data_IF_039449018101
#
_entry.id   IF_039449018101
#
_cell.length_a   1.000
_cell.length_b   1.000
_cell.length_c   1.000
_cell.angle_alpha   90.00
_cell.angle_beta   90.00
_cell.angle_gamma   90.00
#
_symmetry.space_group_name_H-M   'P 1'
#
loop_
_entity.id
_entity.type
_entity.pdbx_description
1 polymer ?
#
# COMPACT_ATOMS: atom_id res chain seq x y z
N UNK A 1 73.20 -28.87 -19.46
CA UNK A 1 72.85 -28.10 -17.93
C UNK A 1 71.14 -28.03 -17.88
N UNK A 2 70.55 -28.41 -17.14
CA UNK A 2 69.17 -28.23 -16.64
C UNK A 2 67.70 -27.86 -17.24
N UNK A 3 67.38 -28.78 -18.30
CA UNK A 3 65.80 -29.83 -17.53
C UNK A 3 64.60 -29.13 -17.42
N UNK A 4 63.54 -30.18 -18.79
CA UNK A 4 62.35 -29.95 -18.16
C UNK A 4 61.62 -30.66 -18.77
N UNK A 5 61.68 -31.92 -19.11
CA UNK A 5 59.93 -32.99 -18.85
C UNK A 5 58.62 -32.67 -19.32
N UNK A 6 58.65 -34.09 -20.31
CA UNK A 6 57.28 -34.37 -21.01
C UNK A 6 55.70 -34.38 -19.81
N UNK A 7 55.10 -33.63 -20.23
CA UNK A 7 53.44 -34.57 -20.06
C UNK A 7 52.58 -33.44 -20.85
N UNK A 8 51.82 -35.57 -21.64
CA UNK A 8 50.91 -34.89 -22.47
C UNK A 8 49.45 -34.70 -21.47
N UNK A 9 49.03 -33.95 -21.98
CA UNK A 9 46.96 -33.96 -21.45
C UNK A 9 46.04 -33.38 -22.71
N UNK A 10 45.13 -34.90 -22.66
CA UNK A 10 43.78 -35.40 -23.92
C UNK A 10 43.34 -34.56 -22.90
N UNK A 11 41.93 -33.63 -23.30
CA UNK A 11 40.48 -34.06 -23.12
C UNK A 11 39.69 -33.01 -23.68
N UNK A 12 38.50 -33.81 -24.44
CA UNK A 12 37.24 -33.92 -24.77
C UNK A 12 36.76 -32.77 -25.37
N UNK A 13 36.61 -33.29 -26.52
CA UNK A 13 35.19 -32.54 -27.90
C UNK A 13 33.61 -33.20 -26.84
N UNK A 14 33.04 -31.97 -27.09
CA UNK A 14 31.80 -32.25 -26.61
C UNK A 14 30.60 -31.32 -27.68
N UNK A 15 30.00 -31.78 -28.27
CA UNK A 15 29.05 -31.25 -29.22
C UNK A 15 28.14 -30.98 -28.64
N UNK A 16 27.88 -29.16 -28.52
CA UNK A 16 26.84 -28.46 -28.28
C UNK A 16 25.61 -28.60 -29.39
N UNK A 17 25.00 -28.92 -28.82
CA UNK A 17 23.56 -28.97 -29.92
C UNK A 17 23.11 -27.25 -29.51
N UNK A 18 23.52 -26.32 -30.56
CA UNK A 18 22.43 -25.01 -30.54
C UNK A 18 21.04 -25.43 -30.31
N UNK A 19 20.55 -25.44 -29.23
CA UNK A 19 18.80 -25.23 -29.53
C UNK A 19 18.49 -23.51 -29.41
N UNK A 20 18.18 -23.33 -30.75
CA UNK A 20 17.36 -22.17 -30.97
C UNK A 20 16.53 -21.38 -30.47
N UNK A 21 16.72 -20.88 -28.84
CA UNK A 21 15.46 -19.88 -27.83
C UNK A 21 14.65 -19.13 -28.79
N UNK A 22 13.66 -19.76 -29.22
CA UNK A 22 12.84 -18.37 -30.11
C UNK A 22 12.56 -17.78 -29.01
N UNK A 23 12.21 -16.86 -28.69
CA UNK A 23 12.26 -15.35 -27.54
C UNK A 23 10.78 -15.41 -27.63
N UNK A 24 9.76 -16.25 -27.14
CA UNK A 24 8.55 -15.61 -27.36
C UNK A 24 8.34 -14.20 -26.86
N UNK A 25 7.99 -12.62 -27.73
CA UNK A 25 7.81 -12.11 -27.05
C UNK A 25 6.52 -11.98 -25.19
N UNK A 26 6.89 -12.35 -24.31
CA UNK A 26 5.77 -12.24 -23.46
C UNK A 26 5.07 -10.70 -23.68
N UNK A 27 4.18 -10.33 -23.92
CA UNK A 27 3.58 -8.89 -23.83
C UNK A 27 3.91 -9.09 -21.98
N UNK A 28 4.70 -8.24 -21.78
CA UNK A 28 4.50 -7.64 -20.64
C UNK A 28 3.20 -7.18 -19.94
N UNK A 29 2.54 -7.98 -19.24
CA UNK A 29 1.57 -7.58 -18.43
C UNK A 29 2.20 -6.62 -17.59
N UNK A 30 1.35 -5.17 -17.24
CA UNK A 30 1.75 -4.67 -16.01
C UNK A 30 1.42 -4.64 -15.19
N UNK A 31 2.54 -5.36 -14.41
CA UNK A 31 2.67 -6.22 -12.82
C UNK A 31 1.54 -4.80 -11.83
N UNK A 32 0.55 -5.35 -12.00
CA UNK A 32 -0.45 -4.43 -11.47
C UNK A 32 0.72 -4.79 -10.04
N UNK A 33 0.93 -3.40 -9.09
CA UNK A 33 1.42 -3.84 -7.36
C UNK A 33 0.98 -4.33 -6.68
N UNK A 34 1.32 -4.91 -5.54
CA UNK A 34 0.88 -5.97 -4.67
C UNK A 34 -0.09 -5.37 -3.94
N UNK A 35 -1.07 -6.38 -3.75
CA UNK A 35 -2.45 -5.98 -2.95
C UNK A 35 -1.60 -5.31 -1.21
N UNK A 36 -2.39 -4.12 -0.96
CA UNK A 36 -2.18 -3.79 0.63
C UNK A 36 -2.39 -5.07 1.55
N UNK A 37 -1.35 -5.37 2.43
CA UNK A 37 -2.26 -6.19 3.57
C UNK A 37 -3.03 -5.77 4.27
N UNK A 38 -4.07 -6.99 4.47
CA UNK A 38 -5.00 -6.24 5.46
C UNK A 38 -4.80 -5.38 6.77
N UNK A 39 -6.01 -4.36 7.33
CA UNK A 39 -5.43 -4.09 8.43
C UNK A 39 -4.39 -2.68 8.32
N UNK A 40 -4.47 -2.03 7.11
CA UNK A 40 -4.53 -1.02 6.29
C UNK A 40 -5.62 -0.43 7.01
N UNK A 41 -4.99 1.20 7.95
CA UNK A 41 -5.60 2.05 8.60
C UNK A 41 -5.33 3.43 7.85
N UNK A 42 -3.75 3.63 7.69
CA UNK A 42 -3.08 5.28 7.20
C UNK A 42 -2.09 4.92 6.08
N UNK A 43 -2.34 5.61 4.99
CA UNK A 43 -1.06 5.62 4.06
C UNK A 43 -1.15 6.90 3.51
N UNK A 44 -0.06 7.81 3.14
CA UNK A 44 0.51 9.05 3.22
C UNK A 44 1.75 8.63 1.88
N UNK A 45 0.57 8.03 0.40
CA UNK A 45 1.65 8.10 -0.73
C UNK A 45 2.97 8.90 -0.87
N UNK A 46 3.10 10.30 -0.29
CA UNK A 46 3.76 11.62 -0.34
C UNK A 46 4.14 11.58 -2.00
N UNK A 47 2.92 11.58 -2.72
CA UNK A 47 2.53 11.82 -4.22
C UNK A 47 2.40 12.75 -4.67
N UNK A 48 3.41 14.10 -4.40
CA UNK A 48 2.80 15.50 -4.35
C UNK A 48 1.76 15.74 -3.45
N UNK A 49 1.44 14.91 -2.38
CA UNK A 49 0.71 15.55 -1.43
C UNK A 49 0.95 15.09 0.14
N UNK A 50 -0.14 15.34 0.68
CA UNK A 50 0.43 15.08 2.44
C UNK A 50 -0.75 14.63 2.87
N UNK A 51 -2.06 13.74 1.99
CA UNK A 51 -2.93 13.16 1.84
C UNK A 51 -3.37 11.71 2.66
N UNK A 52 -4.01 11.52 3.34
CA UNK A 52 -3.84 10.05 3.79
C UNK A 52 -5.04 9.14 3.19
N UNK A 53 -4.50 8.34 2.07
CA UNK A 53 -5.46 7.81 1.33
C UNK A 53 -6.81 6.91 1.48
N UNK A 54 -6.25 6.59 3.09
CA UNK A 54 -7.28 5.68 3.61
C UNK A 54 -8.08 6.19 4.87
N UNK A 55 -7.51 6.77 5.78
CA UNK A 55 -7.67 7.19 7.07
C UNK A 55 -8.40 8.32 7.42
N UNK A 56 -8.02 9.39 6.06
CA UNK A 56 -8.63 10.89 6.22
C UNK A 56 -7.96 11.56 7.16
N UNK A 57 -6.68 11.30 7.75
CA UNK A 57 -5.45 11.77 8.83
C UNK A 57 -5.00 12.45 7.84
N UNK A 58 -4.86 13.72 7.41
CA UNK A 58 -4.01 13.93 6.32
C UNK A 58 -2.74 14.78 7.28
N UNK A 59 -1.60 14.66 6.44
CA UNK A 59 -0.47 15.56 7.54
C UNK A 59 -0.28 16.95 6.89
N UNK A 60 0.83 17.58 7.20
CA UNK A 60 1.19 18.57 6.89
C UNK A 60 3.28 18.24 6.88
N UNK A 61 3.67 19.14 5.28
CA UNK A 61 4.60 19.01 4.86
C UNK A 61 5.61 20.68 5.39
N UNK A 62 6.40 20.47 6.87
CA UNK A 62 7.04 21.65 7.21
C UNK A 62 8.00 21.85 6.56
N UNK A 63 8.40 23.11 5.77
CA UNK A 63 10.07 22.93 5.13
C UNK A 63 10.48 21.96 4.32
N UNK A 64 9.28 20.89 3.77
CA UNK A 64 10.21 19.95 2.91
C UNK A 64 9.49 20.24 1.91
N UNK A 65 10.19 19.12 0.64
CA UNK A 65 9.53 19.51 -0.40
C UNK A 65 9.44 17.79 -1.21
N UNK A 66 9.21 17.81 -2.70
CA UNK A 66 9.12 16.29 -3.03
C UNK A 66 10.11 15.83 -3.75
N UNK A 67 10.64 14.95 -4.06
CA UNK A 67 11.11 14.55 -4.60
C UNK A 67 11.19 13.01 -4.94
N UNK A 68 11.99 12.39 -6.50
CA UNK A 68 11.56 10.80 -6.93
C UNK A 68 11.77 9.92 -5.73
N UNK A 69 10.37 9.19 -5.57
CA UNK A 69 10.33 7.89 -4.68
C UNK A 69 10.81 6.88 -4.90
N UNK A 70 10.76 5.94 -4.02
CA UNK A 70 11.24 4.51 -4.41
C UNK A 70 9.69 4.14 -5.35
N UNK A 71 8.50 4.76 -5.00
CA UNK A 71 7.17 4.76 -5.15
C UNK A 71 6.89 6.10 -5.97
N UNK A 72 6.55 6.16 -7.33
CA UNK A 72 6.61 7.23 -8.08
C UNK A 72 7.23 9.01 -7.44
N UNK A 73 6.68 9.68 -5.98
CA UNK A 73 7.04 10.36 -5.35
C UNK A 73 7.32 10.51 -4.30
N UNK A 74 8.65 10.94 -2.89
CA UNK A 74 8.53 11.14 -2.03
C UNK A 74 8.53 12.56 -1.28
N UNK A 75 8.30 12.13 0.43
CA UNK A 75 8.89 13.51 1.03
C UNK A 75 10.00 13.66 1.13
N UNK A 76 10.83 15.03 0.85
CA UNK A 76 11.74 15.11 1.14
C UNK A 76 12.49 15.95 2.13
N UNK A 77 13.13 15.37 3.09
CA UNK A 77 13.14 15.84 4.96
C UNK A 77 14.66 16.06 4.34
N UNK A 78 15.46 16.08 3.74
CA UNK A 78 16.56 16.87 3.46
C UNK A 78 16.93 17.88 3.50
N UNK A 79 17.83 18.75 4.86
CA UNK A 79 17.37 19.96 5.20
C UNK A 79 18.26 20.86 4.52
N UNK A 80 17.66 21.84 4.22
CA UNK A 80 18.03 22.66 2.87
C UNK A 80 18.06 23.78 4.21
N UNK A 81 18.29 25.49 3.39
CA UNK A 81 18.36 26.51 4.06
C UNK A 81 17.00 27.21 4.93
N UNK A 82 16.03 26.35 4.85
CA UNK A 82 14.73 26.97 5.27
C UNK A 82 14.38 26.42 6.37
N UNK A 83 15.20 26.12 7.32
CA UNK A 83 15.23 25.20 8.59
C UNK A 83 14.49 23.84 8.88
N UNK A 84 14.56 23.24 9.95
CA UNK A 84 13.92 21.52 9.85
C UNK A 84 12.92 21.39 9.15
N UNK A 85 13.12 20.12 8.40
CA UNK A 85 12.18 20.17 7.74
C UNK A 85 11.72 18.62 8.17
N UNK A 86 10.36 18.71 7.99
CA UNK A 86 9.46 17.28 8.46
C UNK A 86 8.21 17.50 7.71
N UNK A 87 7.92 15.94 7.83
CA UNK A 87 6.39 15.66 7.74
C UNK A 87 5.78 15.18 9.19
N UNK A 88 4.48 15.78 9.36
CA UNK A 88 4.19 15.90 10.73
C UNK A 88 2.36 15.53 10.22
N UNK A 89 2.04 14.59 11.14
CA UNK A 89 0.55 14.50 11.38
C UNK A 89 -0.09 14.65 12.52
N UNK A 90 -1.18 15.29 12.43
CA UNK A 90 -1.78 16.01 13.83
C UNK A 90 -2.06 14.72 14.84
N UNK A 91 -2.36 14.86 15.98
CA UNK A 91 -2.86 14.22 17.17
C UNK A 91 -3.94 13.37 16.42
N UNK A 92 -4.57 11.97 16.44
CA UNK A 92 -5.95 11.75 16.09
C UNK A 92 -5.40 10.00 17.53
N UNK A 93 -7.07 9.55 17.82
CA UNK A 93 -7.10 8.33 18.68
C UNK A 93 -6.94 7.24 17.60
N UNK A 94 -6.89 7.69 15.90
CA UNK A 94 -6.44 6.09 15.31
C UNK A 94 -4.89 5.73 15.36
N UNK A 95 -3.92 6.80 15.82
CA UNK A 95 -2.69 6.97 16.29
C UNK A 95 -2.35 6.42 17.75
N UNK A 96 -3.00 6.35 18.52
CA UNK A 96 -2.95 6.03 20.04
C UNK A 96 -2.94 4.01 19.58
N UNK A 97 -1.89 3.68 19.37
CA UNK A 97 -1.48 2.56 19.01
C UNK A 97 -1.49 1.58 20.02
N UNK A 98 -2.23 0.98 20.71
CA UNK A 98 -2.42 0.19 21.64
C UNK A 98 -2.24 -1.43 21.77
N UNK A 99 -2.58 -1.57 20.66
CA UNK A 99 -3.07 -2.91 20.01
C UNK A 99 -1.52 -3.50 19.53
N UNK A 100 -2.04 -4.84 18.61
CA UNK A 100 -0.86 -5.02 17.52
C UNK A 100 -1.16 -4.20 16.76
N UNK A 101 0.47 -3.76 16.14
CA UNK A 101 0.73 -2.79 14.63
C UNK A 101 1.66 -3.25 14.17
N UNK A 102 1.80 -2.31 12.77
CA UNK A 102 2.47 -2.12 12.08
C UNK A 102 2.73 -1.07 11.29
N UNK A 103 3.98 -0.34 11.30
CA UNK A 103 4.24 0.94 10.72
C UNK A 103 5.53 0.40 10.04
N UNK A 104 5.33 0.64 8.44
CA UNK A 104 6.11 0.43 7.16
C UNK A 104 6.41 2.07 6.63
N UNK A 105 7.79 1.88 5.92
CA UNK A 105 7.66 2.79 4.71
C UNK A 105 9.09 2.55 4.31
N UNK A 106 8.98 2.99 3.04
CA UNK A 106 9.88 3.11 2.06
C UNK A 106 10.91 4.56 2.74
N UNK A 107 12.57 4.45 2.80
CA UNK A 107 13.28 4.93 3.55
C UNK A 107 14.78 5.43 2.62
N UNK A 108 15.55 6.56 2.16
CA UNK A 108 16.63 6.51 1.58
C UNK A 108 17.39 7.83 2.17
N UNK A 109 18.17 7.16 3.36
CA UNK A 109 18.71 8.49 4.64
C UNK A 109 20.08 9.19 3.76
N UNK A 110 20.18 10.42 4.15
CA UNK A 110 21.65 11.04 3.20
C UNK A 110 22.47 10.66 3.83
N UNK A 111 23.65 10.74 3.61
CA UNK A 111 25.23 10.61 3.75
C UNK A 111 25.20 11.63 5.19
N UNK A 112 24.53 12.50 5.09
CA UNK A 112 24.84 13.88 6.18
C UNK A 112 23.76 13.29 7.20
N UNK A 113 24.16 13.55 8.65
CA UNK A 113 23.11 12.96 9.20
C UNK A 113 23.76 13.88 10.60
N UNK A 114 22.71 14.39 11.51
CA UNK A 114 22.66 15.24 12.68
C UNK A 114 23.35 13.90 13.78
N UNK A 115 24.01 14.12 14.81
CA UNK A 115 23.97 13.53 15.69
C UNK A 115 22.67 12.92 16.77
N UNK A 116 22.49 11.96 16.82
CA UNK A 116 20.77 11.48 17.75
C UNK A 116 19.59 11.74 16.89
N UNK A 117 20.00 11.93 15.11
CA UNK A 117 18.78 12.54 14.64
C UNK A 117 17.59 12.03 15.03
N UNK A 118 16.23 12.14 14.92
CA UNK A 118 14.84 11.67 15.62
C UNK A 118 14.52 11.41 14.00
N UNK A 119 14.23 10.01 13.49
CA UNK A 119 13.82 9.68 11.82
C UNK A 119 12.04 9.95 12.08
N UNK A 120 11.61 9.26 13.20
CA UNK A 120 10.09 8.75 13.71
C UNK A 120 9.86 8.98 14.64
N UNK A 121 8.89 10.28 15.16
CA UNK A 121 8.58 10.39 16.75
C UNK A 121 7.35 10.48 17.01
N UNK A 122 6.81 9.80 17.82
CA UNK A 122 5.54 10.23 18.64
C UNK A 122 5.64 10.57 20.06
N UNK A 123 6.07 11.57 20.33
CA UNK A 123 6.63 11.29 22.10
C UNK A 123 6.47 13.03 22.44
N UNK A 124 5.86 13.35 23.19
CA UNK A 124 6.51 14.51 23.78
C UNK A 124 7.47 14.88 24.92
N UNK A 125 8.02 15.52 23.98
CA UNK A 125 9.09 15.90 24.69
C UNK A 125 9.58 16.56 26.19
N UNK A 126 8.38 17.10 27.14
CA UNK A 126 7.88 17.65 27.55
C UNK A 126 7.35 16.36 28.74
N UNK A 127 7.29 14.91 28.45
CA UNK A 127 7.32 13.84 29.37
C UNK A 127 8.12 12.78 28.83
N UNK A 128 9.17 12.30 29.85
CA UNK A 128 9.87 11.27 29.52
C UNK A 128 9.51 9.86 29.95
N UNK A 129 8.65 9.73 29.86
CA UNK A 129 7.74 8.47 29.97
C UNK A 129 6.90 7.89 28.72
N UNK A 130 6.86 8.58 27.82
CA UNK A 130 5.10 8.34 26.93
C UNK A 130 5.68 8.13 25.48
N UNK A 131 4.97 7.63 24.52
CA UNK A 131 5.51 7.46 23.03
C UNK A 131 6.27 6.40 22.74
N UNK A 132 6.88 6.33 21.42
CA UNK A 132 7.34 6.07 20.54
C UNK A 132 8.47 6.67 19.77
N UNK A 133 9.61 6.42 19.23
CA UNK A 133 10.17 6.31 18.13
C UNK A 133 10.88 5.57 17.54
N UNK A 134 12.03 6.28 16.28
CA UNK A 134 13.03 5.61 16.05
C UNK A 134 13.97 6.98 15.65
N UNK A 135 15.62 6.52 16.81
CA UNK A 135 16.66 7.87 16.60
C UNK A 135 17.78 7.12 16.61
N UNK A 136 18.67 7.60 16.01
CA UNK A 136 20.58 7.81 16.07
C UNK A 136 20.93 7.36 16.92
N UNK A 137 21.61 6.83 17.18
CA UNK A 137 22.92 5.87 18.11
C UNK A 137 23.51 7.30 18.67
N UNK A 138 23.41 8.47 18.42
CA UNK A 138 24.26 9.81 19.03
C UNK A 138 25.67 10.11 18.25
N UNK A 139 25.61 9.26 17.21
CA UNK A 139 27.06 9.82 16.33
C UNK A 139 26.14 10.24 15.22
N UNK A 140 27.14 11.12 14.92
CA UNK A 140 26.46 11.83 13.43
C UNK A 140 26.97 11.22 12.11
N UNK A 141 26.15 11.59 10.79
CA UNK A 141 26.64 10.47 9.80
C UNK A 141 26.18 8.85 10.18
N UNK A 142 25.87 8.57 11.04
CA UNK A 142 26.46 6.97 11.63
C UNK A 142 25.27 6.08 10.85
N UNK A 143 24.24 6.85 10.71
CA UNK A 143 23.04 6.20 9.66
C UNK A 143 22.23 4.84 10.74
N UNK A 144 22.60 4.99 11.96
CA UNK A 144 22.32 3.33 12.95
C UNK A 144 21.99 3.66 14.16
N UNK A 145 20.14 3.41 13.81
CA UNK A 145 19.60 3.40 14.50
C UNK A 145 18.57 2.50 15.24
N UNK A 146 18.29 3.22 16.65
CA UNK A 146 17.25 2.38 17.69
C UNK A 146 15.79 2.68 17.62
N UNK A 147 14.97 1.71 17.90
CA UNK A 147 13.36 1.97 17.79
C UNK A 147 12.89 1.47 19.37
N UNK A 148 11.67 2.09 19.53
CA UNK A 148 11.44 2.10 21.06
C UNK A 148 10.37 2.61 21.22
N UNK A 149 9.70 2.31 22.71
CA UNK A 149 8.56 2.38 23.31
C UNK A 149 8.55 3.08 25.15
N UNK A 150 8.01 3.87 25.29
CA UNK A 150 7.37 4.13 26.84
C UNK A 150 6.26 3.68 27.15
N UNK A 151 5.46 3.77 28.18
CA UNK A 151 4.24 3.08 28.87
C UNK A 151 3.47 3.93 29.88
N UNK A 152 4.27 5.27 29.88
CA UNK A 152 3.72 6.27 31.09
C UNK A 152 4.57 6.53 32.14
N UNK A 153 5.22 5.12 32.37
CA UNK A 153 5.66 5.15 33.83
C UNK A 153 7.32 4.73 33.83
N UNK A 154 7.68 4.27 32.48
CA UNK A 154 9.64 4.20 32.78
C UNK A 154 9.53 3.92 31.12
N UNK A 155 10.53 3.84 30.03
CA UNK A 155 11.25 3.41 28.69
C UNK A 155 10.98 1.38 29.00
N UNK A 156 9.95 1.23 27.92
CA UNK A 156 9.58 -0.29 28.67
C UNK A 156 11.05 -1.31 27.56
N UNK A 157 11.23 -0.40 25.99
CA UNK A 157 11.87 -1.20 25.68
C UNK A 157 12.72 0.02 24.10
N UNK A 158 13.84 -0.21 23.96
CA UNK A 158 14.71 0.25 22.98
C UNK A 158 15.41 -1.28 22.57
N UNK A 159 15.41 -1.41 21.07
CA UNK A 159 16.33 -2.17 19.94
C UNK A 159 17.24 -2.41 21.03
N UNK A 160 17.68 -3.88 21.01
CA UNK A 160 18.61 -4.43 22.18
C UNK A 160 20.20 -4.26 21.23
N UNK A 161 20.02 -4.32 20.08
CA UNK A 161 20.90 -4.27 18.83
C UNK A 161 20.42 -2.57 18.02
N UNK A 162 21.53 -1.82 17.82
CA UNK A 162 21.08 -1.05 16.64
C UNK A 162 20.84 -1.64 15.19
N UNK A 163 19.79 -0.76 14.63
CA UNK A 163 20.35 -1.43 12.69
C UNK A 163 20.85 -0.38 12.05
N UNK A 164 21.77 -1.07 11.12
CA UNK A 164 22.00 0.62 10.18
C UNK A 164 21.64 0.64 8.47
N UNK A 165 21.15 1.75 8.51
CA UNK A 165 20.53 1.69 6.86
C UNK A 165 21.69 2.12 6.08
N UNK A 166 21.48 1.88 4.94
CA UNK A 166 22.79 2.28 3.70
C UNK A 166 22.13 3.56 3.22
N UNK A 167 23.12 5.09 3.33
CA UNK A 167 23.05 5.91 2.75
C UNK A 167 22.71 6.05 1.00
N UNK A 168 22.04 7.02 0.69
CA UNK A 168 21.59 6.28 -0.82
C UNK A 168 20.97 5.89 -1.16
N UNK A 169 20.45 5.03 -0.91
CA UNK A 169 19.32 3.74 -0.95
C UNK A 169 18.34 3.67 -0.83
N UNK A 170 16.98 3.38 -1.48
CA UNK A 170 15.77 3.04 -1.14
C UNK A 170 15.95 1.70 0.04
N UNK A 171 15.42 1.42 1.20
CA UNK A 171 15.18 0.72 1.77
C UNK A 171 13.71 0.28 2.52
N UNK A 172 13.33 -0.77 2.40
CA UNK A 172 12.08 -0.89 3.25
C UNK A 172 11.96 -1.11 4.83
N UNK A 173 11.61 -0.05 5.90
CA UNK A 173 11.48 0.08 6.79
C UNK A 173 10.25 -0.92 7.62
N UNK A 174 10.40 -1.78 8.36
CA UNK A 174 8.56 -2.27 8.79
C UNK A 174 9.02 -2.40 10.30
N UNK A 175 8.63 -1.47 11.40
CA UNK A 175 8.42 -1.76 13.15
C UNK A 175 6.89 -2.44 13.33
N UNK A 176 7.50 -3.98 13.43
CA UNK A 176 6.48 -4.72 13.41
C UNK A 176 6.16 -4.93 15.49
N UNK A 177 5.28 -4.17 16.02
CA UNK A 177 4.94 -4.56 17.58
C UNK A 177 3.51 -5.76 17.69
N UNK A 178 3.66 -6.43 18.45
CA UNK A 178 3.22 -8.00 18.43
C UNK A 178 3.13 -8.37 19.80
N UNK A 179 1.97 -8.33 20.26
CA UNK A 179 1.40 -9.08 22.38
C UNK A 179 0.87 -9.82 21.90
N UNK A 180 1.86 -11.41 23.33
CA UNK A 180 1.54 -12.04 23.61
C UNK A 180 0.17 -12.45 23.91
N UNK A 181 -0.81 -13.56 23.55
CA UNK A 181 -1.87 -14.31 23.98
C UNK A 181 -2.76 -13.35 25.17
N UNK A 182 -1.48 -13.50 26.41
CA UNK A 182 -1.99 -12.88 27.36
C UNK A 182 -1.74 -11.64 27.66
N UNK A 183 -1.41 -10.72 26.72
CA UNK A 183 -0.95 -9.31 26.86
C UNK A 183 -0.11 -8.97 27.76
N UNK A 184 0.47 -9.75 28.34
CA UNK A 184 2.16 -9.48 29.52
C UNK A 184 3.48 -9.51 28.80
N UNK A 185 3.72 -9.88 27.59
CA UNK A 185 4.93 -9.69 26.96
C UNK A 185 4.14 -9.06 25.67
N UNK A 186 4.77 -8.52 25.19
CA UNK A 186 5.18 -7.47 24.27
C UNK A 186 6.24 -7.52 23.52
N UNK A 187 6.55 -7.97 21.97
CA UNK A 187 7.65 -7.53 21.04
C UNK A 187 7.39 -6.33 19.87
N UNK A 188 8.47 -5.76 19.62
CA UNK A 188 8.80 -5.17 19.02
C UNK A 188 10.07 -5.39 17.81
N UNK A 189 9.84 -5.70 16.73
CA UNK A 189 10.95 -6.33 15.63
C UNK A 189 11.16 -5.52 14.68
N UNK A 190 11.78 -4.50 14.26
CA UNK A 190 12.83 -3.98 12.93
C UNK A 190 12.87 -4.96 11.93
N UNK A 191 12.37 -4.96 11.19
CA UNK A 191 12.82 -5.43 9.75
C UNK A 191 13.04 -4.43 8.56
N UNK A 192 14.06 -4.88 8.00
CA UNK A 192 14.76 -3.94 6.83
C UNK A 192 15.13 -4.86 5.72
N UNK A 193 14.65 -4.69 4.71
CA UNK A 193 14.28 -4.87 3.45
C UNK A 193 13.66 -6.51 3.62
N UNK A 194 12.50 -6.71 4.47
CA UNK A 194 12.36 -8.36 4.54
C UNK A 194 13.05 -9.09 5.53
N UNK A 195 14.12 -8.44 6.37
CA UNK A 195 15.14 -9.39 7.13
C UNK A 195 14.85 -8.61 8.77
N UNK A 196 14.42 -9.33 9.34
CA UNK A 196 14.58 -9.21 11.03
C UNK A 196 16.11 -8.60 11.65
N UNK A 197 15.85 -7.47 11.59
CA UNK A 197 17.64 -6.85 12.06
C UNK A 197 17.63 -6.52 13.33
N UNK A 198 16.26 -6.25 14.19
CA UNK A 198 16.82 -6.21 15.45
C UNK A 198 15.73 -6.25 16.08
N UNK A 199 15.27 -6.56 17.72
CA UNK A 199 14.30 -7.33 18.52
C UNK A 199 14.34 -6.27 20.33
N UNK A 200 13.21 -6.11 20.46
CA UNK A 200 13.24 -5.74 21.87
C UNK A 200 11.73 -6.08 22.40
N UNK A 201 12.16 -6.84 23.82
CA UNK A 201 11.13 -7.19 24.49
C UNK A 201 10.36 -6.95 25.60
N UNK A 202 9.43 -5.65 26.03
CA UNK A 202 8.83 -5.04 27.29
C UNK A 202 7.49 -5.49 27.57
N UNK A 203 7.12 -4.62 28.58
CA UNK A 203 5.38 -4.89 29.48
C UNK A 203 4.78 -3.75 29.16
N UNK A 204 3.89 -3.94 29.21
CA UNK A 204 2.67 -3.29 29.26
C UNK A 204 2.76 -2.21 27.68
N UNK A 205 1.47 -1.83 27.26
CA UNK A 205 1.00 -0.58 25.43
C UNK A 205 1.99 0.30 25.76
N UNK A 206 1.96 0.47 25.00
CA UNK A 206 2.91 2.07 24.37
C UNK A 206 1.65 3.00 25.46
N UNK A 207 2.06 4.57 25.59
CA UNK A 207 1.14 5.63 26.46
C UNK A 207 0.96 6.27 24.97
N UNK A 208 -0.68 6.33 25.43
CA UNK A 208 -0.94 7.47 24.46
C UNK A 208 -0.45 8.68 24.73
N UNK A 209 -0.58 9.68 23.76
CA UNK A 209 -0.37 10.97 23.91
C UNK A 209 -1.07 11.97 22.98
N UNK A 210 -0.94 13.41 23.07
CA UNK A 210 -1.83 14.29 21.96
C UNK A 210 -1.10 15.11 21.51
N UNK A 211 0.14 14.32 21.27
CA UNK A 211 0.96 15.06 20.56
C UNK A 211 0.82 14.13 18.42
N UNK A 212 1.61 15.04 18.21
CA UNK A 212 1.71 14.85 16.22
C UNK A 212 2.90 13.64 15.99
N UNK A 213 2.41 12.79 15.36
CA UNK A 213 3.08 11.76 14.69
C UNK A 213 4.16 12.77 13.84
N UNK A 214 5.74 12.46 13.51
CA UNK A 214 6.64 12.99 12.96
C UNK A 214 7.49 12.21 12.62
N UNK A 215 7.74 12.95 11.48
CA UNK A 215 9.09 12.23 10.69
C UNK A 215 10.23 13.45 10.47
N UNK A 216 11.24 12.90 10.64
CA UNK A 216 12.12 14.24 9.52
C UNK A 216 12.99 14.95 11.07
N UNK A 217 11.98 15.22 12.25
CA UNK A 217 12.37 16.00 13.03
C UNK A 217 11.45 15.46 14.47
N UNK A 218 11.28 16.17 15.71
CA UNK A 218 11.13 16.12 16.89
C UNK A 218 10.63 17.75 17.41
N UNK A 219 9.58 18.15 17.10
CA UNK A 219 9.20 19.59 17.18
C UNK A 219 7.92 19.56 18.22
N UNK A 220 7.48 20.06 19.18
CA UNK A 220 8.65 21.73 19.87
C UNK A 220 9.88 20.93 20.26
N UNK A 221 11.10 20.12 20.12
CA UNK A 221 11.93 19.92 21.31
C UNK A 221 12.58 21.02 22.25
N UNK A 222 12.93 20.76 22.97
CA UNK A 222 14.46 21.35 24.04
C UNK A 222 15.44 21.58 23.94
N UNK A 223 15.72 20.41 22.83
CA UNK A 223 17.04 19.83 22.63
C UNK A 223 17.14 20.25 20.88
N UNK A 224 17.18 21.11 20.26
CA UNK A 224 17.32 21.88 18.72
C UNK A 224 19.08 20.56 18.03
N UNK A 225 18.92 20.75 17.13
CA UNK A 225 19.68 19.76 15.84
C UNK A 225 19.77 18.24 16.22
N UNK A 226 18.74 17.85 15.81
CA UNK A 226 18.47 16.79 15.91
C UNK A 226 17.26 16.29 14.96
N UNK A 227 17.22 17.20 13.77
CA UNK A 227 16.70 16.87 12.19
C UNK A 227 17.55 16.01 11.61
N UNK A 228 16.84 14.65 11.19
CA UNK A 228 17.11 13.54 9.96
C UNK A 228 17.24 14.62 8.71
N UNK A 229 17.66 13.98 8.29
CA UNK A 229 17.96 14.27 6.56
C UNK A 229 17.90 13.13 5.48
N UNK A 230 16.89 13.22 4.80
CA UNK A 230 16.63 12.14 3.71
C UNK A 230 15.16 12.18 3.07
N UNK A 231 14.96 11.15 2.36
CA UNK A 231 13.90 10.58 1.82
C UNK A 231 13.13 9.61 2.57
N UNK A 232 11.66 10.25 2.47
CA UNK A 232 10.69 8.80 3.08
C UNK A 232 9.25 8.97 2.20
N UNK A 233 8.88 7.71 2.25
CA UNK A 233 7.90 7.42 1.17
C UNK A 233 7.26 6.29 1.50
N UNK A 234 5.72 6.29 0.65
CA UNK A 234 4.90 4.74 1.29
C UNK A 234 4.70 4.92 3.10
N UNK A 235 4.67 6.25 3.60
CA UNK A 235 3.86 5.90 5.11
C UNK A 235 3.23 5.12 5.33
N UNK A 236 2.90 3.79 6.23
CA UNK A 236 1.70 2.76 6.26
C UNK A 236 1.80 3.01 8.13
N UNK A 237 0.17 2.58 8.15
CA UNK A 237 0.06 2.14 9.18
C UNK A 237 -0.95 0.80 8.97
N UNK A 238 -0.79 -0.33 10.01
CA UNK A 238 -1.83 -1.43 9.70
C UNK A 238 -1.98 -1.06 11.45
N UNK A 239 -3.01 -1.93 11.68
CA UNK A 239 -3.70 -2.19 12.94
C UNK A 239 -3.67 -3.61 13.49
N UNK A 240 -2.41 -4.39 12.91
CA UNK A 240 -2.08 -5.54 13.43
C UNK A 240 -0.84 -5.92 13.23
N UNK A 241 -0.11 -6.73 13.93
CA UNK A 241 1.28 -7.07 13.29
C UNK A 241 1.19 -8.11 12.08
N UNK A 242 1.87 -7.58 11.05
CA UNK A 242 2.64 -7.85 9.59
C UNK A 242 3.98 -9.37 10.12
N UNK A 243 3.21 -10.31 9.23
CA UNK A 243 4.19 -11.14 8.96
C UNK A 243 5.45 -11.37 8.11
N UNK A 244 6.52 -11.92 8.30
CA UNK A 244 7.50 -11.84 7.61
C UNK A 244 7.21 -11.86 6.22
N UNK A 245 6.57 -13.09 5.79
CA UNK A 245 6.46 -13.01 4.31
C UNK A 245 5.32 -12.27 3.70
N UNK A 246 4.61 -11.27 4.85
CA UNK A 246 3.84 -10.46 3.86
C UNK A 246 4.92 -8.62 3.89
N UNK A 247 5.42 -8.51 4.55
CA UNK A 247 6.54 -7.33 4.63
C UNK A 247 7.27 -7.64 3.23
N UNK A 248 8.24 -9.46 3.21
CA UNK A 248 8.42 -9.75 1.92
C UNK A 248 7.66 -9.40 1.07
N UNK A 249 6.54 -9.42 0.85
CA UNK A 249 5.84 -9.12 -0.40
C UNK A 249 5.74 -7.78 -0.38
N UNK A 250 5.65 -6.35 0.44
CA UNK A 250 5.84 -5.20 -0.13
C UNK A 250 7.05 -5.08 -0.25
N UNK A 251 8.02 -5.06 0.18
CA UNK A 251 9.66 -5.63 -0.34
C UNK A 251 10.16 -5.73 -2.38
N UNK A 252 9.33 -6.58 -2.41
CA UNK A 252 9.31 -6.91 -3.37
C UNK A 252 8.53 -6.41 -4.58
N UNK A 253 7.57 -5.19 -3.68
CA UNK A 253 6.52 -5.09 -4.77
C UNK A 253 7.49 -3.70 -5.26
N UNK A 254 8.37 -3.57 -4.68
CA UNK A 254 9.50 -2.09 -4.91
C UNK A 254 8.94 -0.75 -5.73
N UNK A 255 9.25 -0.58 -6.55
CA UNK A 255 8.80 1.06 -7.41
C UNK A 255 7.38 0.52 -7.61
N UNK A 256 6.86 -0.63 -8.25
CA UNK A 256 5.61 -1.10 -8.68
C UNK A 256 4.60 -0.97 -7.44
N UNK A 257 5.13 -0.95 -6.09
CA UNK A 257 4.24 -0.26 -4.89
C UNK A 257 3.15 -0.83 -4.90
N UNK A 258 2.21 -0.47 -3.81
CA UNK A 258 0.98 -1.47 -3.53
C UNK A 258 0.10 -0.64 -4.28
N UNK A 259 -1.11 -1.55 -4.74
CA UNK A 259 -2.21 -1.42 -5.11
C UNK A 259 -3.27 -0.84 -4.30
N UNK A 260 -4.06 0.75 -4.74
CA UNK A 260 -4.97 1.11 -3.61
C UNK A 260 -6.17 0.76 -3.56
N UNK A 261 -6.92 0.64 -2.47
CA UNK A 261 -8.06 -0.17 -2.37
C UNK A 261 -9.33 0.28 -2.86
N UNK A 262 -10.03 0.09 -3.73
CA UNK A 262 -11.10 0.40 -4.45
C UNK A 262 -12.27 -0.29 -3.07
N UNK A 263 -13.24 0.59 -2.53
CA UNK A 263 -14.88 0.09 -2.85
C UNK A 263 -15.25 0.58 -3.95
N UNK A 264 -16.20 -0.80 -4.38
CA UNK A 264 -16.79 -0.83 -5.51
C UNK A 264 -18.34 -1.39 -4.41
N UNK A 265 -19.17 -1.18 -5.77
CA UNK A 265 -20.75 -1.98 -5.56
C UNK A 265 -21.04 -2.39 -6.77
N UNK A 266 -21.32 -3.46 -6.91
CA UNK A 266 -21.99 -4.40 -8.43
C UNK A 266 -23.50 -4.07 -8.12
N UNK A 267 -23.75 -3.20 -9.38
CA UNK A 267 -25.64 -2.89 -8.96
C UNK A 267 -25.72 -1.90 -7.92
N UNK A 268 -25.43 -0.86 -7.75
CA UNK A 268 -25.51 0.14 -6.56
C UNK A 268 -27.43 0.25 -6.84
N UNK A 269 -27.69 -0.05 -4.89
CA UNK A 269 -28.84 0.59 -4.96
C UNK A 269 -29.40 -0.97 -4.52
N UNK A 270 -28.78 -2.30 -5.26
CA UNK A 270 -29.45 -3.52 -4.71
C UNK A 270 -28.59 -4.30 -4.09
N UNK A 271 -29.84 -4.89 -2.53
CA UNK A 271 -29.16 -5.74 -1.77
C UNK A 271 -28.69 -7.19 -2.34
N UNK A 272 -28.38 -7.38 -3.67
CA UNK A 272 -28.04 -8.55 -3.83
C UNK A 272 -27.60 -8.11 -5.36
N UNK A 273 -26.09 -8.61 -6.05
CA UNK A 273 -25.90 -8.33 -7.16
C UNK A 273 -25.58 -9.58 -7.95
N UNK A 274 -27.06 -9.78 -8.75
CA UNK A 274 -27.33 -10.86 -9.46
C UNK A 274 -26.64 -10.17 -10.74
N UNK A 275 -25.86 -11.21 -11.29
CA UNK A 275 -25.29 -11.62 -13.14
C UNK A 275 -25.71 -12.26 -14.10
N UNK A 276 -26.73 -12.19 -14.71
CA UNK A 276 -27.23 -13.17 -15.85
C UNK A 276 -26.34 -13.01 -17.09
N UNK A 277 -25.11 -13.88 -16.86
CA UNK A 277 -24.21 -14.14 -18.08
C UNK A 277 -24.33 -14.12 -19.30
N UNK A 278 -25.54 -14.47 -20.24
CA UNK A 278 -26.32 -14.73 -21.29
C UNK A 278 -27.07 -13.57 -21.69
N UNK A 279 -27.10 -12.16 -20.50
CA UNK A 279 -27.81 -11.04 -21.04
C UNK A 279 -26.52 -10.38 -22.37
N UNK A 280 -27.38 -9.76 -22.96
CA UNK A 280 -27.31 -8.70 -23.92
C UNK A 280 -26.86 -7.35 -23.10
N UNK A 281 -26.98 -7.03 -21.67
CA UNK A 281 -27.60 -6.03 -21.00
C UNK A 281 -26.05 -5.26 -20.51
N UNK A 282 -26.10 -3.92 -19.34
CA UNK A 282 -25.02 -3.70 -18.84
C UNK A 282 -25.05 -4.07 -17.57
N UNK A 283 -23.94 -4.34 -16.82
CA UNK A 283 -23.83 -4.08 -15.30
C UNK A 283 -23.34 -2.98 -15.10
N UNK A 284 -24.20 -2.32 -14.34
CA UNK A 284 -23.47 -0.78 -13.33
C UNK A 284 -22.57 -0.94 -12.40
N UNK A 285 -21.65 -0.33 -12.02
CA UNK A 285 -20.79 -0.36 -11.52
C UNK A 285 -20.34 0.82 -10.25
N UNK A 286 -20.59 0.73 -8.92
CA UNK A 286 -20.13 2.47 -8.43
C UNK A 286 -18.77 1.84 -7.91
N UNK A 287 -17.83 2.99 -8.20
CA UNK A 287 -16.85 3.13 -7.26
C UNK A 287 -16.66 3.91 -6.21
N UNK A 288 -16.81 3.76 -4.85
CA UNK A 288 -17.56 4.71 -4.29
C UNK A 288 -16.55 5.54 -3.60
N UNK A 289 -16.40 6.99 -3.84
CA UNK A 289 -15.76 7.82 -2.63
C UNK A 289 -15.87 8.02 -1.01
N UNK A 290 -15.07 8.29 -0.58
CA UNK A 290 -15.27 8.31 0.65
C UNK A 290 -14.80 9.51 1.74
N UNK A 291 -14.32 10.13 2.61
CA UNK A 291 -13.57 10.38 3.22
C UNK A 291 -12.25 10.77 2.21
N UNK A 292 -11.48 10.08 2.63
CA UNK A 292 -10.12 9.78 2.20
C UNK A 292 -9.75 9.56 0.94
N UNK A 293 -10.73 9.65 -0.59
CA UNK A 293 -10.86 9.36 -1.72
C UNK A 293 -11.97 9.43 -2.42
N UNK A 294 -11.02 9.81 -3.52
CA UNK A 294 -12.11 10.70 -4.67
C UNK A 294 -12.13 9.98 -6.00
N UNK A 295 -13.38 9.02 -5.92
CA UNK A 295 -13.31 8.70 -7.41
C UNK A 295 -13.76 9.42 -8.69
N UNK A 296 -13.55 10.37 -8.78
CA UNK A 296 -13.29 11.20 -9.80
C UNK A 296 -11.89 11.36 -10.43
N UNK A 297 -10.63 11.06 -9.27
CA UNK A 297 -9.68 10.85 -9.70
C UNK A 297 -8.97 9.23 -10.46
N UNK A 298 -10.12 8.79 -10.76
CA UNK A 298 -9.92 7.29 -11.64
C UNK A 298 -9.79 7.59 -12.89
N UNK A 299 -8.50 6.75 -13.40
CA UNK A 299 -8.39 6.83 -14.82
C UNK A 299 -9.22 6.05 -15.50
N UNK A 300 -10.73 6.59 -15.75
CA UNK A 300 -11.77 5.18 -16.86
C UNK A 300 -11.02 4.65 -17.86
N UNK A 301 -9.91 5.20 -18.20
CA UNK A 301 -9.69 4.40 -19.70
C UNK A 301 -9.16 3.52 -19.36
N UNK A 302 -8.59 2.57 -17.86
CA UNK A 302 -7.68 2.38 -17.60
C UNK A 302 -8.71 0.98 -16.66
N UNK A 303 -9.81 1.42 -16.56
CA UNK A 303 -10.61 0.49 -15.79
C UNK A 303 -11.16 -0.81 -16.62
N UNK A 304 -10.63 -2.00 -16.10
CA UNK A 304 -11.50 -3.55 -16.74
C UNK A 304 -12.40 -3.92 -14.80
N UNK A 305 -13.53 -4.59 -15.32
CA UNK A 305 -13.74 -5.48 -14.65
C UNK A 305 -14.15 -7.16 -15.47
N UNK A 306 -13.34 -8.24 -14.80
CA UNK A 306 -13.46 -9.08 -15.25
C UNK A 306 -13.11 -9.42 -16.79
N UNK A 307 -12.24 -8.67 -17.17
CA UNK A 307 -11.91 -8.83 -18.84
C UNK A 307 -12.58 -7.72 -19.72
N UNK A 308 -13.58 -7.13 -19.11
CA UNK A 308 -14.44 -6.29 -20.15
C UNK A 308 -13.78 -4.70 -19.74
N UNK A 309 -14.35 -3.73 -20.70
CA UNK A 309 -13.28 -2.34 -20.59
C UNK A 309 -14.61 -1.56 -20.48
N UNK A 310 -14.84 -0.48 -19.87
CA UNK A 310 -16.20 0.52 -19.43
C UNK A 310 -16.63 0.33 -20.90
N UNK A 311 -18.20 0.31 -20.65
CA UNK A 311 -18.77 0.73 -22.10
C UNK A 311 -18.68 2.37 -22.47
N UNK A 312 -18.94 2.36 -24.39
CA UNK A 312 -19.44 3.64 -24.98
C UNK A 312 -20.10 3.54 -24.79
N UNK A 313 -20.78 5.36 -25.32
CA UNK A 313 -22.22 5.74 -25.78
C UNK A 313 -21.66 5.81 -27.49
N UNK A 314 -22.94 6.15 -28.13
CA UNK A 314 -22.52 6.08 -29.40
C UNK A 314 -21.52 7.36 -30.17
N UNK A 315 -21.47 8.54 -29.13
CA UNK A 315 -20.53 9.49 -29.84
C UNK A 315 -19.08 8.67 -29.07
N UNK A 316 -18.73 7.35 -28.63
CA UNK A 316 -17.93 7.20 -28.37
C UNK A 316 -17.24 7.55 -27.13
N UNK A 317 -18.15 8.08 -25.90
CA UNK A 317 -17.60 8.73 -24.85
C UNK A 317 -17.66 7.42 -23.65
N UNK A 318 -17.00 8.00 -22.93
CA UNK A 318 -17.01 6.00 -21.90
C UNK A 318 -18.46 6.44 -21.15
N UNK A 319 -19.59 5.45 -20.82
CA UNK A 319 -20.66 5.36 -19.69
C UNK A 319 -20.49 4.99 -18.61
N UNK A 320 -19.47 6.50 -18.32
CA UNK A 320 -19.23 7.23 -16.89
C UNK A 320 -20.24 8.21 -16.15
N UNK A 321 -20.20 8.34 -15.17
CA UNK A 321 -21.30 9.44 -14.45
C UNK A 321 -20.82 9.65 -13.26
N UNK A 322 -20.94 11.01 -12.89
CA UNK A 322 -21.10 11.12 -11.02
C UNK A 322 -21.95 11.19 -10.45
N UNK A 323 -22.04 10.01 -9.72
CA UNK A 323 -23.38 10.19 -8.59
C UNK A 323 -23.39 10.21 -7.46
N UNK A 324 -24.37 10.59 -6.70
CA UNK A 324 -24.01 9.83 -5.06
C UNK A 324 -25.18 8.24 -5.03
N UNK A 325 -24.69 8.07 -5.13
CA UNK A 325 -25.05 5.91 -5.06
C UNK A 325 -25.74 5.70 -3.77
N UNK A 326 -24.87 6.17 -2.49
CA UNK A 326 -25.11 5.90 -1.54
C UNK A 326 -25.95 6.58 -0.44
N UNK A 327 -26.02 7.79 -0.78
CA UNK A 327 -26.74 8.74 0.01
C UNK A 327 -25.72 9.64 1.31
N UNK A 328 -24.58 9.45 0.80
CA UNK A 328 -23.16 10.08 1.94
C UNK A 328 -23.08 11.50 1.78
N UNK A 329 -23.36 12.17 0.23
CA UNK A 329 -23.62 13.43 0.14
C UNK A 329 -21.99 13.12 -0.71
N UNK A 330 -21.04 12.27 -1.23
CA UNK A 330 -20.00 12.04 -1.88
C UNK A 330 -20.52 11.54 -3.21
N UNK A 331 -19.99 12.51 -3.92
CA UNK A 331 -19.87 11.74 -5.92
C UNK A 331 -19.42 10.49 -5.99
N UNK A 332 -19.97 9.04 -6.42
CA UNK A 332 -19.23 7.99 -6.83
C UNK A 332 -19.59 8.03 -8.45
N UNK A 333 -18.42 7.46 -8.86
CA UNK A 333 -17.81 6.56 -10.14
C UNK A 333 -18.95 5.77 -10.80
N UNK A 334 -19.93 5.76 -11.34
CA UNK A 334 -20.68 4.99 -11.82
C UNK A 334 -19.94 4.87 -13.21
N UNK A 335 -19.62 3.39 -13.12
CA UNK A 335 -19.09 2.75 -14.93
C UNK A 335 -20.31 1.58 -14.71
N UNK A 336 -20.63 1.81 -16.76
CA UNK A 336 -21.25 0.37 -17.24
C UNK A 336 -20.43 0.11 -17.67
N UNK A 337 -20.42 -1.67 -17.78
CA UNK A 337 -20.32 -2.46 -18.17
C UNK A 337 -20.88 -3.55 -19.07
N UNK A 338 -20.25 -3.67 -20.91
CA UNK A 338 -21.32 -5.06 -21.14
C UNK A 338 -20.98 -5.97 -20.41
N UNK A 339 -22.36 -7.33 -20.18
CA UNK A 339 -22.49 -8.05 -19.65
C UNK A 339 -21.79 -9.11 -20.66
N UNK A 340 -21.77 -9.52 -21.49
CA UNK A 340 -20.78 -10.29 -22.93
C UNK A 340 -19.21 -9.70 -22.56
N UNK A 341 -19.29 -9.00 -22.54
CA UNK A 341 -17.54 -8.79 -22.14
C UNK A 341 -16.98 -9.01 -20.92
N UNK A 342 -17.72 -9.65 -20.02
CA UNK A 342 -17.51 -10.51 -18.82
C UNK A 342 -16.46 -11.83 -19.00
N UNK A 343 -15.56 -11.80 -20.13
CA UNK A 343 -14.94 -13.40 -19.79
C UNK A 343 -14.56 -13.81 -19.01
N UNK A 344 -14.24 -13.07 -18.19
CA UNK A 344 -13.49 -13.61 -16.49
C UNK A 344 -14.63 -14.30 -15.55
N UNK A 345 -15.74 -14.19 -15.61
CA UNK A 345 -16.75 -14.74 -14.83
C UNK A 345 -17.18 -16.36 -15.67
N UNK A 346 -18.10 -17.25 -14.37
CA UNK A 346 -18.31 -18.53 -15.08
C UNK A 346 -19.28 -18.63 -13.42
N UNK A 347 -20.32 -20.13 -14.25
CA UNK A 347 -21.19 -20.39 -13.21
C UNK A 347 -21.50 -20.62 -11.58
N UNK A 348 -19.69 -20.19 -11.31
CA UNK A 348 -19.83 -20.65 -9.89
C UNK A 348 -18.46 -19.57 -9.32
N UNK A 349 -18.82 -18.46 -10.08
CA UNK A 349 -17.89 -17.11 -9.89
C UNK A 349 -19.00 -16.55 -8.57
N UNK A 350 -18.52 -16.29 -7.59
CA UNK A 350 -19.04 -15.57 -6.21
C UNK A 350 -18.89 -14.27 -6.28
N UNK A 351 -17.87 -13.90 -6.70
CA UNK A 351 -17.14 -12.67 -6.45
C UNK A 351 -16.40 -11.83 -7.96
N UNK A 352 -16.65 -10.50 -8.11
CA UNK A 352 -15.88 -10.09 -9.10
C UNK A 352 -15.10 -8.92 -9.12
N UNK A 353 -13.63 -8.39 -9.69
CA UNK A 353 -12.50 -7.43 -9.42
C UNK A 353 -12.44 -6.72 -10.19
N UNK A 354 -12.72 -5.51 -10.09
CA UNK A 354 -12.59 -4.08 -10.49
C UNK A 354 -10.75 -3.82 -10.97
N UNK A 355 -9.77 -3.49 -11.38
CA UNK A 355 -8.97 -2.66 -11.81
C UNK A 355 -8.37 -1.64 -12.70
N UNK A 356 -7.35 -0.89 -12.20
CA UNK A 356 -7.19 0.38 -13.08
C UNK A 356 -6.23 0.87 -12.38
N UNK A 357 -6.40 2.30 -12.80
CA UNK A 357 -5.32 3.54 -12.05
C UNK A 357 -5.85 4.59 -11.55
N UNK A 358 -5.28 5.37 -10.40
CA UNK A 358 -5.83 6.51 -9.62
C UNK A 358 -4.28 6.73 -9.53
N UNK A 359 -4.49 8.09 -10.43
CA UNK A 359 -3.17 9.24 -10.43
C UNK A 359 -2.12 8.50 -11.27
N UNK A 360 -1.90 7.50 -11.75
CA UNK A 360 -1.18 6.81 -12.28
C UNK A 360 -0.45 5.29 -11.29
N UNK A 361 -1.12 5.43 -10.27
CA UNK A 361 -1.12 4.09 -9.25
C UNK A 361 -1.89 2.74 -9.87
N UNK A 362 -1.67 1.63 -9.85
CA UNK A 362 -2.46 0.72 -9.72
C UNK A 362 -3.31 0.87 -8.86
N UNK A 363 -4.75 0.13 -9.13
CA UNK A 363 -5.80 0.51 -7.85
C UNK A 363 -6.90 -0.70 -8.08
N UNK A 364 -7.23 -1.47 -7.43
CA UNK A 364 -8.57 -2.29 -7.34
C UNK A 364 -9.53 -2.23 -6.13
N UNK A 365 -10.26 -3.41 -6.92
CA UNK A 365 -11.45 -3.18 -5.99
C UNK A 365 -12.51 -4.70 -5.99
N UNK A 366 -12.86 -5.19 -5.28
CA UNK A 366 -14.00 -6.35 -5.33
C UNK A 366 -15.17 -6.57 -4.73
N UNK A 367 -16.46 -6.91 -5.60
CA UNK A 367 -17.63 -7.22 -4.66
C UNK A 367 -17.71 -8.48 -4.44
N UNK A 368 -19.16 -8.98 -4.12
CA UNK A 368 -19.74 -10.45 -4.14
C UNK A 368 -20.78 -10.05 -4.88
N UNK A 369 -21.06 -11.30 -5.67
CA UNK A 369 -21.85 -11.43 -6.94
C UNK A 369 -22.34 -12.80 -6.69
N UNK A 370 -24.19 -12.65 -7.45
CA UNK A 370 -24.68 -14.01 -7.84
C UNK A 370 -24.68 -14.21 -9.36
N UNK A 371 -23.96 -15.01 -9.90
CA UNK A 371 -24.38 -15.64 -11.48
C UNK A 371 -25.83 -16.39 -11.35
N UNK A 372 -26.26 -16.11 -12.12
CA UNK A 372 -27.86 -16.39 -12.07
C UNK A 372 -28.39 -16.73 -13.81
N UNK A 373 -28.94 -17.97 -13.94
CA UNK A 373 -29.35 -18.61 -15.30
C UNK A 373 -29.98 -17.08 -16.39
N UNK A 374 -29.54 -17.52 -17.78
CA UNK A 374 -30.72 -17.21 -18.33
C UNK A 374 -32.10 -17.09 -18.08
N UNK A 375 -32.56 -15.53 -17.74
CA UNK A 375 -33.80 -15.44 -17.74
C UNK A 375 -34.60 -16.49 -18.85
N UNK A 376 -35.55 -17.59 -18.56
CA UNK A 376 -37.18 -17.81 -19.73
C UNK A 376 -37.12 -16.27 -21.11
N UNK A 377 -37.11 -16.18 -21.68
CA UNK A 377 -37.90 -15.61 -22.55
C UNK A 377 -38.93 -15.89 -22.49
N UNK A 378 -39.92 -14.90 -22.37
CA UNK A 378 -41.25 -15.02 -22.25
C UNK A 378 -41.89 -15.59 -23.93
N UNK A 379 -41.69 -17.08 -24.22
CA UNK A 379 -42.29 -17.21 -25.37
C UNK A 379 -43.47 -16.37 -25.69
N UNK A 380 -43.48 -15.71 -27.29
CA UNK A 380 -44.38 -15.17 -27.37
C UNK A 380 -45.83 -16.02 -27.65
N UNK A 381 -46.75 -15.80 -26.85
CA UNK A 381 -48.01 -16.76 -26.82
C UNK A 381 -48.08 -16.57 -28.51
N UNK A 382 -48.17 -17.47 -29.42
CA UNK A 382 -48.47 -17.66 -30.49
C UNK A 382 -49.94 -18.27 -30.33
N UNK A 383 -51.11 -17.21 -30.22
CA UNK A 383 -52.47 -17.34 -30.11
C UNK A 383 -52.62 -18.01 -31.53
N UNK A 384 -52.19 -19.50 -31.50
CA UNK A 384 -53.12 -20.26 -32.45
C UNK A 384 -54.16 -20.66 -31.43
N UNK A 385 -55.25 -19.77 -31.33
CA UNK A 385 -56.82 -20.69 -31.21
C UNK A 385 -57.08 -20.98 -32.71
N UNK A 386 -57.01 -22.23 -32.95
CA UNK A 386 -57.91 -23.64 -34.00
C UNK A 386 -59.23 -22.96 -33.50
N UNK A 387 -59.71 -21.84 -34.74
CA UNK A 387 -61.59 -22.37 -35.28
C UNK A 387 -61.29 -23.41 -35.49
N UNK A 388 -62.40 -24.39 -34.48
CA UNK A 388 -63.17 -25.20 -34.46
C UNK A 388 -64.36 -25.21 -33.89
N UNK A 389 -65.24 -25.46 -34.56
CA UNK A 389 -66.83 -25.71 -34.78
C UNK A 389 -67.72 -24.26 -33.74
N UNK A 390 -68.72 -23.76 -34.93
CA UNK A 390 -69.57 -24.43 -35.26
C UNK A 390 -70.49 -23.66 -36.26
#
# INVERSE_FOLDING_TARGET
>A
MNTKRWVIAAMLLTCATIASFHSRSAFGQVTCGVNAPAGLIHWWTADNTTDDIIGNLDGALVNGSYATGEVLRAFNLANDTSGAARFQVPSDPSLDLSGDFTIDFWINPSITQNANADLLRKEDPNQAANGFGIEMDGLANSNTYFAGWKNGTSQQCWTTAPFTLTPTQWQLVAVVYNQDTAGTEITRTVYVNGTAVSTCTGAGPIATNTVPLQFGDWTPQPFGNREWDGLVDEIEIFNRALSQPEIQTLVNAGSAGKVIPLVIDIKPGEGVNPINLGSRGKVPVAILSTAAFDASTVDVSSITLAGARVARRKNGTFMASLEDVNGDKRRDLVLHFNTQDLTGLNSSSTSITLTGTVNGRCASGTDTIKIVPPGKGHGKLDNDDDDRDR
#
